data_IF_289321196658
#
_entry.id   IF_289321196658
#
_cell.length_a   1.000
_cell.length_b   1.000
_cell.length_c   1.000
_cell.angle_alpha   90.00
_cell.angle_beta   90.00
_cell.angle_gamma   90.00
#
_symmetry.space_group_name_H-M   'P 1'
#
loop_
_entity.id
_entity.type
_entity.pdbx_description
1 polymer ?
#
# COMPACT_ATOMS: atom_id res chain seq x y z
N UNK A 1 -6.81 0.86 -23.56
CA UNK A 1 -5.81 0.44 -23.52
C UNK A 1 -5.30 1.99 -22.27
N UNK A 2 -4.98 1.24 -21.25
CA UNK A 2 -4.07 2.39 -19.82
C UNK A 2 -3.54 3.15 -20.83
N UNK A 3 -3.70 4.31 -20.62
CA UNK A 3 -2.33 5.70 -20.76
C UNK A 3 -1.44 5.37 -19.93
N UNK A 4 0.12 5.32 -20.82
CA UNK A 4 1.83 4.91 -20.12
C UNK A 4 1.80 6.00 -19.26
N UNK A 5 0.84 6.79 -19.17
CA UNK A 5 1.66 8.01 -17.87
C UNK A 5 0.23 7.85 -16.72
N UNK A 6 -0.96 7.23 -16.92
CA UNK A 6 -2.12 7.06 -15.90
C UNK A 6 -1.46 5.93 -15.37
N UNK A 7 -1.05 4.77 -15.79
CA UNK A 7 -0.19 3.61 -15.46
C UNK A 7 0.85 3.67 -13.97
N UNK A 8 1.92 4.41 -15.30
CA UNK A 8 3.56 4.60 -14.22
C UNK A 8 2.80 5.85 -13.45
N UNK A 9 1.87 6.91 -13.44
CA UNK A 9 1.16 7.76 -12.01
C UNK A 9 0.79 6.97 -10.71
N UNK A 10 -0.06 5.86 -11.23
CA UNK A 10 -0.80 4.71 -10.29
C UNK A 10 0.63 3.92 -9.72
N UNK A 11 1.10 3.36 -10.50
CA UNK A 11 2.15 2.28 -9.96
C UNK A 11 3.51 3.33 -8.94
N UNK A 12 3.69 4.32 -9.12
CA UNK A 12 4.66 5.53 -8.66
C UNK A 12 3.90 6.07 -7.10
N UNK A 13 2.62 6.05 -7.35
CA UNK A 13 1.32 6.75 -6.35
C UNK A 13 1.53 5.44 -5.41
N UNK A 14 0.81 4.48 -5.38
CA UNK A 14 0.81 3.07 -4.30
C UNK A 14 2.22 2.68 -3.63
N UNK A 15 3.69 2.68 -5.04
CA UNK A 15 4.66 2.91 -3.87
C UNK A 15 5.29 3.67 -2.58
N UNK A 16 5.20 4.78 -3.16
CA UNK A 16 4.83 6.38 -2.33
C UNK A 16 4.15 6.23 -1.51
N UNK A 17 3.11 5.70 -1.39
CA UNK A 17 1.66 5.84 -0.18
C UNK A 17 2.32 4.62 0.84
N UNK A 18 2.87 3.56 0.14
CA UNK A 18 3.68 2.29 0.95
C UNK A 18 4.07 2.71 1.69
N UNK A 19 4.87 3.55 1.26
CA UNK A 19 6.48 3.61 1.92
C UNK A 19 5.74 4.64 3.49
N UNK A 20 5.09 5.95 2.81
CA UNK A 20 4.22 6.63 3.93
C UNK A 20 3.57 6.13 5.14
N UNK A 21 3.14 4.87 4.41
CA UNK A 21 2.05 4.41 5.65
C UNK A 21 3.18 3.23 6.40
N UNK A 22 4.17 2.20 5.97
CA UNK A 22 5.00 2.17 6.94
C UNK A 22 5.37 3.05 7.73
N UNK A 23 6.42 3.90 7.18
CA UNK A 23 6.41 5.62 8.31
C UNK A 23 5.69 5.52 9.18
N UNK A 24 4.85 5.87 8.71
CA UNK A 24 3.45 6.77 9.69
C UNK A 24 2.94 5.20 10.92
N UNK A 25 3.64 4.29 10.70
CA UNK A 25 2.54 3.08 11.53
C UNK A 25 4.48 2.97 12.23
N UNK A 26 5.54 3.65 11.87
CA UNK A 26 6.86 3.49 13.05
C UNK A 26 6.51 4.14 14.27
N UNK A 27 6.56 3.30 15.37
CA UNK A 27 6.64 3.56 16.69
C UNK A 27 8.04 4.28 16.94
N UNK A 28 7.76 5.47 16.84
CA UNK A 28 8.95 6.11 17.20
C UNK A 28 9.22 6.09 18.61
N UNK A 29 8.61 5.84 19.75
CA UNK A 29 9.27 5.87 21.26
C UNK A 29 9.93 4.64 21.02
N UNK A 30 9.38 3.34 20.36
CA UNK A 30 10.04 2.21 20.62
C UNK A 30 11.50 1.81 19.92
N UNK A 31 11.72 2.91 18.41
CA UNK A 31 12.74 2.88 18.26
C UNK A 31 13.73 4.00 18.90
N UNK A 32 13.43 4.97 19.82
CA UNK A 32 14.11 5.55 20.37
C UNK A 32 15.17 4.82 21.65
N UNK A 33 14.09 4.02 22.21
CA UNK A 33 14.53 2.75 23.52
C UNK A 33 15.25 2.29 22.71
N UNK A 34 15.12 1.53 21.62
CA UNK A 34 15.77 0.59 20.80
C UNK A 34 17.34 1.19 20.86
N UNK A 35 17.80 1.97 19.97
CA UNK A 35 18.66 3.11 19.82
C UNK A 35 19.28 3.53 21.24
N UNK A 36 18.73 3.75 22.17
CA UNK A 36 19.51 3.73 23.90
C UNK A 36 19.24 2.76 24.45
N UNK A 37 19.15 1.35 23.86
CA UNK A 37 19.74 -0.24 24.95
C UNK A 37 20.62 -1.12 23.81
N UNK A 38 20.99 -0.50 23.11
CA UNK A 38 21.75 -0.68 22.00
C UNK A 38 22.98 -0.49 22.39
N UNK A 39 23.88 0.04 23.09
CA UNK A 39 24.70 0.73 23.65
C UNK A 39 25.91 1.31 22.97
N UNK A 40 26.63 1.95 23.15
CA UNK A 40 28.20 2.89 22.46
C UNK A 40 28.65 1.64 21.63
N UNK A 41 28.70 0.66 22.08
CA UNK A 41 29.71 -0.97 21.12
C UNK A 41 29.12 -1.41 20.08
N UNK A 42 27.86 -1.58 19.99
CA UNK A 42 26.53 -1.99 18.67
C UNK A 42 26.41 -1.12 17.63
N UNK A 43 26.07 0.25 17.67
CA UNK A 43 25.97 1.69 17.21
C UNK A 43 26.85 2.07 17.03
N UNK A 44 27.44 2.91 16.28
CA UNK A 44 28.67 4.17 16.09
C UNK A 44 27.53 5.36 15.94
N UNK A 45 27.70 6.93 16.46
CA UNK A 45 27.32 7.89 16.18
C UNK A 45 26.49 8.34 15.25
N UNK A 46 26.79 8.27 14.26
CA UNK A 46 26.15 8.67 12.85
C UNK A 46 25.31 7.36 12.33
N UNK A 47 25.06 6.25 12.88
CA UNK A 47 24.57 4.95 12.59
C UNK A 47 23.08 5.61 13.74
N UNK A 48 23.28 5.51 15.21
CA UNK A 48 22.69 6.40 16.05
C UNK A 48 21.45 7.56 15.47
N UNK A 49 22.16 8.54 15.24
CA UNK A 49 21.22 9.23 14.80
C UNK A 49 20.49 9.47 13.41
N UNK A 50 20.78 8.33 12.50
CA UNK A 50 20.05 8.47 11.25
C UNK A 50 19.01 7.35 11.35
N UNK A 51 18.98 6.20 12.37
CA UNK A 51 18.10 5.59 13.28
C UNK A 51 17.14 6.94 13.30
N UNK A 52 16.93 7.32 14.48
CA UNK A 52 16.26 8.02 14.67
C UNK A 52 15.50 9.17 14.23
N UNK A 53 16.41 9.36 13.09
CA UNK A 53 15.73 10.57 11.83
C UNK A 53 14.88 10.03 10.70
N UNK A 54 15.27 8.28 11.02
CA UNK A 54 14.80 8.02 9.82
C UNK A 54 13.26 8.03 9.48
N UNK A 55 12.67 7.84 10.07
CA UNK A 55 10.55 8.00 10.21
C UNK A 55 10.46 8.92 9.89
N UNK A 56 11.35 10.72 10.39
CA UNK A 56 10.59 11.68 9.61
C UNK A 56 11.30 12.07 8.38
N UNK A 57 12.73 11.52 7.98
CA UNK A 57 13.00 12.29 6.76
C UNK A 57 12.17 10.80 5.75
N UNK A 58 12.12 9.90 6.25
CA UNK A 58 11.51 8.71 5.04
C UNK A 58 9.71 9.46 4.40
N UNK A 59 9.14 10.10 5.86
CA UNK A 59 7.63 10.91 5.89
C UNK A 59 8.23 12.03 4.90
N UNK A 60 9.08 13.03 5.33
CA UNK A 60 9.38 13.93 4.28
C UNK A 60 10.03 14.08 2.94
N UNK A 61 10.14 13.08 2.84
CA UNK A 61 10.71 12.58 1.17
C UNK A 61 9.38 12.01 1.01
N UNK A 62 8.34 11.16 0.92
CA UNK A 62 7.11 10.83 0.75
C UNK A 62 6.33 12.20 0.90
N UNK A 63 6.22 12.94 1.16
CA UNK A 63 5.49 13.88 0.99
C UNK A 63 5.42 15.17 0.09
N UNK A 64 7.12 15.23 -0.18
CA UNK A 64 7.94 15.49 -1.53
C UNK A 64 7.33 14.98 -2.77
N UNK A 65 7.18 13.99 -2.53
CA UNK A 65 7.23 13.14 -3.83
C UNK A 65 5.53 13.34 -3.75
N UNK A 66 4.97 12.87 -3.22
CA UNK A 66 3.16 13.20 -3.27
C UNK A 66 3.09 14.80 -3.89
N UNK A 67 3.78 15.97 -3.55
CA UNK A 67 4.02 16.87 -4.46
C UNK A 67 4.33 16.79 -5.87
N UNK A 68 5.19 16.01 -6.47
CA UNK A 68 5.81 15.69 -7.60
C UNK A 68 4.90 14.99 -8.36
N UNK A 69 3.70 14.06 -7.74
CA UNK A 69 2.90 13.34 -8.34
C UNK A 69 1.53 14.01 -8.69
N UNK A 70 1.71 15.06 -7.94
CA UNK A 70 0.35 15.92 -7.79
C UNK A 70 0.46 17.17 -9.46
N UNK A 71 1.59 17.39 -9.31
CA UNK A 71 1.85 17.80 -10.28
C UNK A 71 2.21 17.76 -11.73
N UNK A 72 2.74 16.11 -11.76
CA UNK A 72 2.75 15.29 -12.88
C UNK A 72 1.18 14.14 -12.65
N UNK A 73 0.69 14.60 -12.42
CA UNK A 73 -1.01 14.09 -12.40
C UNK A 73 -1.58 13.53 -14.66
N UNK A 74 -1.88 12.31 -14.45
CA UNK A 74 -2.66 12.37 -15.46
C UNK A 74 -3.90 12.99 -16.33
N UNK A 75 -3.98 13.22 -17.17
CA UNK A 75 -5.68 14.17 -17.48
C UNK A 75 -5.54 13.90 -18.82
N UNK A 76 -6.21 15.05 -19.65
CA UNK A 76 -6.41 14.96 -21.14
C UNK A 76 -6.24 16.53 -21.44
N UNK A 77 -5.71 16.03 -22.88
CA UNK A 77 -5.14 17.36 -23.71
C UNK A 77 -6.94 18.25 -24.47
N UNK A 78 -6.95 19.14 -25.09
CA UNK A 78 -7.80 19.92 -25.22
C UNK A 78 -8.51 19.11 -26.49
N UNK A 79 -8.29 18.22 -27.05
CA UNK A 79 -8.66 17.03 -28.21
C UNK A 79 -9.32 15.82 -27.13
N UNK A 80 -8.63 15.68 -25.88
CA UNK A 80 -9.28 14.36 -25.09
C UNK A 80 -7.83 12.94 -25.11
N UNK A 81 -6.96 13.37 -26.02
CA UNK A 81 -5.52 12.20 -25.75
C UNK A 81 -5.60 12.41 -24.41
N UNK A 82 -5.36 11.39 -24.09
CA UNK A 82 -4.36 11.05 -22.70
C UNK A 82 -2.95 12.10 -22.16
N UNK A 83 -2.83 12.86 -21.67
CA UNK A 83 -1.32 13.55 -21.05
C UNK A 83 -1.04 13.47 -19.12
N UNK A 84 0.15 13.68 -19.46
CA UNK A 84 0.59 14.24 -18.23
C UNK A 84 0.02 15.62 -17.59
N UNK A 85 -0.21 16.04 -16.80
CA UNK A 85 -1.26 17.61 -16.57
C UNK A 85 0.73 18.47 -16.42
N UNK A 86 1.80 18.09 -16.13
CA UNK A 86 2.89 18.49 -15.58
C UNK A 86 3.99 18.99 -16.68
N UNK A 87 3.38 17.58 -18.03
CA UNK A 87 4.61 17.53 -19.03
C UNK A 87 4.02 17.84 -20.01
N UNK A 88 2.52 18.08 -19.97
CA UNK A 88 2.01 18.25 -21.40
C UNK A 88 1.81 17.55 -22.37
N UNK A 89 2.47 16.02 -22.11
CA UNK A 89 2.96 15.19 -23.30
C UNK A 89 2.06 13.85 -22.78
N UNK A 90 1.81 12.72 -23.60
CA UNK A 90 1.47 11.17 -23.28
C UNK A 90 2.55 10.17 -22.44
N UNK A 91 3.86 10.86 -22.49
CA UNK A 91 5.05 9.95 -21.90
C UNK A 91 5.17 10.86 -20.37
N UNK A 92 5.50 11.02 -19.94
CA UNK A 92 5.94 11.72 -18.06
C UNK A 92 7.84 11.09 -17.82
N UNK A 93 8.70 11.80 -18.52
CA UNK A 93 9.83 11.36 -17.94
C UNK A 93 10.43 11.43 -16.40
N UNK A 94 9.12 12.45 -15.93
CA UNK A 94 9.72 12.48 -14.35
C UNK A 94 8.90 11.47 -13.90
N UNK A 95 8.01 10.97 -14.21
CA UNK A 95 7.20 9.61 -13.33
C UNK A 95 8.09 7.99 -14.05
N UNK A 96 8.36 8.38 -14.85
CA UNK A 96 9.63 7.10 -15.61
C UNK A 96 10.82 7.14 -14.67
N UNK A 97 11.64 8.09 -14.38
CA UNK A 97 12.56 8.18 -13.55
C UNK A 97 12.50 7.86 -12.33
N UNK A 98 11.50 8.59 -11.59
CA UNK A 98 10.73 8.33 -10.17
C UNK A 98 10.16 6.52 -10.12
N UNK A 99 9.77 5.92 -11.26
CA UNK A 99 9.50 4.34 -11.38
C UNK A 99 10.34 3.91 -11.22
N UNK A 100 11.69 4.08 -11.87
CA UNK A 100 13.22 3.28 -12.36
C UNK A 100 13.69 3.39 -10.68
N UNK A 101 13.78 4.78 -10.46
CA UNK A 101 14.77 5.04 -8.77
C UNK A 101 14.27 3.82 -7.86
N UNK A 102 12.30 4.15 -7.77
CA UNK A 102 12.06 3.16 -6.78
C UNK A 102 11.75 1.76 -7.03
N UNK A 103 11.83 0.92 -8.21
CA UNK A 103 12.42 -0.10 -8.39
C UNK A 103 13.54 -0.47 -8.41
N UNK A 104 15.03 0.51 -8.20
CA UNK A 104 16.39 0.48 -8.59
C UNK A 104 16.42 0.10 -6.69
N UNK A 105 15.66 0.21 -5.78
CA UNK A 105 16.00 0.41 -4.53
C UNK A 105 15.00 -0.65 -3.68
N UNK A 106 14.38 -1.00 -4.95
CA UNK A 106 13.70 -2.13 -4.39
C UNK A 106 12.23 -1.71 -3.50
N UNK A 107 11.59 -0.13 -3.64
CA UNK A 107 10.58 -0.19 -2.33
C UNK A 107 9.76 -0.73 -3.41
N UNK A 108 9.28 -1.98 -2.40
CA UNK A 108 7.96 -2.38 -2.75
C UNK A 108 7.03 -1.77 -1.91
N UNK A 109 5.64 -2.09 -2.29
CA UNK A 109 4.87 -1.43 -0.74
C UNK A 109 4.92 -2.77 0.19
N UNK A 110 5.10 -2.17 1.28
CA UNK A 110 5.77 -3.46 2.63
C UNK A 110 4.47 -4.50 2.38
N UNK A 111 4.29 -5.52 2.26
CA UNK A 111 3.40 -6.43 2.68
C UNK A 111 2.27 -6.37 3.57
N UNK A 112 1.21 -6.44 2.94
CA UNK A 112 0.16 -5.88 3.74
C UNK A 112 0.33 -7.30 5.47
N UNK A 113 0.50 -6.98 7.03
CA UNK A 113 0.22 -7.55 7.55
C UNK A 113 -1.52 -8.14 8.15
N UNK A 114 -1.70 -8.80 9.16
CA UNK A 114 -2.80 -8.79 9.34
C UNK A 114 -3.78 -7.71 10.15
N UNK A 115 -3.10 -6.97 10.86
CA UNK A 115 -3.62 -5.19 11.40
C UNK A 115 -3.79 -4.77 10.12
N UNK A 116 -3.33 -4.23 9.31
CA UNK A 116 -3.44 -3.72 8.24
C UNK A 116 -4.67 -4.17 7.41
N UNK A 117 -4.91 -5.51 7.01
CA UNK A 117 -5.86 -5.91 6.59
C UNK A 117 -7.27 -5.99 7.22
N UNK A 118 -7.07 -6.09 8.80
CA UNK A 118 -7.90 -5.59 9.49
C UNK A 118 -8.66 -4.18 9.63
N UNK A 119 -7.89 -3.52 9.68
CA UNK A 119 -8.05 -1.66 9.41
C UNK A 119 -9.17 -1.22 8.14
N UNK A 120 -8.05 -2.50 6.96
CA UNK A 120 -8.78 -1.47 5.62
C UNK A 120 -9.97 -2.36 5.22
N UNK A 121 -10.42 -3.77 5.91
CA UNK A 121 -11.48 -4.44 5.85
C UNK A 121 -12.67 -3.17 6.86
N UNK A 122 -12.23 -3.24 8.17
CA UNK A 122 -12.85 -2.37 8.77
C UNK A 122 -13.08 -0.81 8.40
N UNK A 123 -12.63 -0.12 7.37
CA UNK A 123 -12.36 1.23 7.02
C UNK A 123 -13.91 1.16 5.92
N UNK A 124 -13.70 0.03 4.83
CA UNK A 124 -14.21 -0.87 4.41
C UNK A 124 -16.01 -0.83 4.55
N UNK A 125 -16.38 -1.52 5.63
CA UNK A 125 -17.33 -1.87 6.19
C UNK A 125 -18.39 -0.54 6.80
N UNK A 126 -17.47 0.62 7.28
CA UNK A 126 -18.15 1.64 7.35
C UNK A 126 -18.82 2.21 8.62
N UNK A 127 -17.29 2.03 9.59
CA UNK A 127 -17.26 2.32 10.82
C UNK A 127 -18.57 2.18 12.02
N UNK A 128 -19.19 1.44 11.98
CA UNK A 128 -20.16 0.30 13.07
C UNK A 128 -19.13 -0.72 13.01
N UNK A 129 -18.04 -0.89 14.16
CA UNK A 129 -17.39 -1.99 14.67
C UNK A 129 -17.92 -3.44 14.77
N UNK A 130 -18.35 -4.07 13.75
CA UNK A 130 -19.06 -5.19 13.78
C UNK A 130 -17.63 -6.00 13.77
N UNK A 131 -17.25 -7.05 14.50
CA UNK A 131 -16.17 -7.78 15.14
C UNK A 131 -16.02 -8.47 13.59
N UNK A 132 -14.55 -8.54 12.97
CA UNK A 132 -14.12 -9.43 11.90
C UNK A 132 -13.08 -10.50 12.41
N UNK A 133 -13.26 -11.49 12.21
CA UNK A 133 -12.17 -12.84 11.83
C UNK A 133 -11.64 -12.00 10.85
N UNK A 134 -10.15 -12.51 10.84
CA UNK A 134 -9.23 -12.30 9.62
C UNK A 134 -8.32 -13.33 9.56
N UNK A 135 -8.40 -14.23 8.60
CA UNK A 135 -8.03 -15.10 8.14
C UNK A 135 -6.45 -15.38 7.17
N UNK A 136 -5.16 -15.77 7.46
CA UNK A 136 -4.01 -15.39 6.48
C UNK A 136 -3.86 -16.19 5.71
N UNK A 137 -3.66 -16.04 4.21
CA UNK A 137 -3.58 -17.08 3.40
C UNK A 137 -2.13 -16.49 2.48
N UNK A 138 -1.30 -17.56 1.65
CA UNK A 138 0.18 -17.30 0.52
C UNK A 138 -0.21 -16.04 0.46
N UNK A 139 -1.10 -15.23 -0.35
CA UNK A 139 -1.54 -14.25 -1.37
C UNK A 139 -2.22 -13.08 -0.67
N UNK A 140 -3.05 -13.19 0.50
CA UNK A 140 -3.37 -12.48 0.99
C UNK A 140 -4.38 -12.06 2.30
N UNK A 141 -5.65 -11.57 2.76
CA UNK A 141 -6.19 -12.19 3.73
C UNK A 141 -7.52 -12.47 3.32
N UNK A 142 -8.65 -13.39 4.38
CA UNK A 142 -9.82 -13.19 4.07
C UNK A 142 -10.02 -12.59 4.93
N UNK A 143 -10.99 -11.49 5.17
CA UNK A 143 -12.13 -11.10 6.27
C UNK A 143 -13.12 -11.56 6.19
N UNK A 144 -13.95 -11.68 7.27
CA UNK A 144 -15.46 -11.98 7.35
C UNK A 144 -15.71 -11.31 8.85
N UNK A 145 -17.54 -11.51 8.99
CA UNK A 145 -17.92 -10.85 9.97
C UNK A 145 -18.04 -11.74 10.95
N UNK A 146 -17.56 -11.72 12.36
CA UNK A 146 -17.48 -13.06 13.33
C UNK A 146 -19.01 -13.05 14.05
N UNK A 147 -19.87 -12.07 13.98
CA UNK A 147 -21.41 -12.63 14.03
C UNK A 147 -22.03 -12.95 12.78
N UNK A 148 -22.09 -14.18 12.28
CA UNK A 148 -22.73 -14.71 11.39
C UNK A 148 -24.35 -15.15 11.79
N UNK A 149 -25.36 -14.34 11.68
CA UNK A 149 -26.00 -14.68 11.44
C UNK A 149 -27.04 -16.26 10.82
N UNK A 150 -27.49 -16.88 11.00
CA UNK A 150 -27.84 -18.04 10.48
C UNK A 150 -28.29 -17.82 8.79
N UNK A 151 -28.15 -16.85 8.37
CA UNK A 151 -28.95 -16.19 7.16
C UNK A 151 -27.94 -15.50 6.32
N UNK A 152 -27.02 -15.11 7.04
CA UNK A 152 -26.21 -13.77 6.76
C UNK A 152 -25.15 -14.37 5.49
N UNK A 153 -25.95 -13.62 3.89
CA UNK A 153 -24.57 -13.42 2.67
C UNK A 153 -23.52 -12.26 3.06
N UNK A 154 -23.59 -11.98 3.74
CA UNK A 154 -22.91 -10.70 4.10
C UNK A 154 -21.04 -11.08 2.97
N UNK A 155 -21.40 -10.21 2.49
CA UNK A 155 -19.89 -10.31 1.03
C UNK A 155 -18.23 -10.36 1.90
N UNK A 156 -17.82 -11.91 1.64
CA UNK A 156 -16.52 -11.47 2.19
C UNK A 156 -15.50 -10.51 2.15
N UNK A 157 -14.63 -10.13 2.38
CA UNK A 157 -13.54 -9.53 1.73
C UNK A 157 -12.33 -10.61 1.66
N UNK A 158 -11.51 -9.75 0.71
CA UNK A 158 -9.91 -10.40 0.25
C UNK A 158 -9.12 -8.90 0.23
N UNK A 159 -8.47 -9.13 1.12
CA UNK A 159 -7.52 -8.06 1.00
C UNK A 159 -5.77 -8.74 0.59
N UNK A 160 -5.68 -7.94 -0.75
CA UNK A 160 -4.84 -8.71 -1.61
C UNK A 160 -2.95 -8.28 -0.81
N UNK A 161 -2.54 -9.28 -0.33
CA UNK A 161 -0.86 -8.87 0.26
C UNK A 161 0.38 -8.07 -0.12
N UNK A 162 0.33 -7.98 -1.56
CA UNK A 162 1.14 -7.27 -2.24
C UNK A 162 0.68 -5.57 -2.50
N UNK A 163 -0.75 -5.28 -2.78
CA UNK A 163 -0.93 -4.35 -3.25
C UNK A 163 -2.50 -3.92 -1.62
N UNK A 164 -2.71 -4.50 -0.85
CA UNK A 164 -3.72 -4.60 -0.17
C UNK A 164 -4.92 -3.80 -0.69
N UNK A 165 -5.20 -4.22 -2.00
CA UNK A 165 -6.17 -3.47 -2.34
C UNK A 165 -7.31 -4.82 -1.95
N UNK A 166 -8.67 -4.25 -1.49
CA UNK A 166 -9.87 -4.92 -1.62
C UNK A 166 -10.74 -5.38 -2.56
N UNK A 167 -11.28 -6.93 -2.22
CA UNK A 167 -12.21 -6.96 -3.32
C UNK A 167 -13.20 -7.90 -2.25
N UNK A 168 -14.50 -7.78 -2.77
CA UNK A 168 -15.36 -8.40 -2.46
C UNK A 168 -15.89 -10.14 -3.21
N UNK A 169 -15.93 -10.79 -2.27
CA UNK A 169 -16.33 -12.13 -2.65
C UNK A 169 -17.91 -12.61 -2.12
N UNK A 170 -18.47 -13.80 -2.41
CA UNK A 170 -19.65 -14.17 -2.27
C UNK A 170 -18.94 -14.78 -1.01
N UNK A 171 -20.12 -15.52 0.03
CA UNK A 171 -19.74 -16.06 1.20
C UNK A 171 -19.69 -17.18 0.68
N UNK A 172 -18.14 -17.73 0.82
CA UNK A 172 -17.49 -19.53 0.48
C UNK A 172 -17.08 -20.11 1.50
N UNK A 173 -16.45 -21.66 1.43
CA UNK A 173 -15.52 -21.69 2.21
C UNK A 173 -13.76 -21.47 2.02
N UNK A 174 -12.95 -21.19 2.29
CA UNK A 174 -11.66 -20.31 3.01
C UNK A 174 -11.21 -21.25 1.66
N UNK A 175 -10.68 -22.76 1.21
CA UNK A 175 -10.18 -22.62 0.31
C UNK A 175 -10.53 -22.97 -1.22
N UNK A 176 -11.90 -22.19 -0.94
CA UNK A 176 -12.61 -22.34 -2.46
C UNK A 176 -12.34 -20.81 -2.83
N UNK A 177 -12.55 -19.93 -1.69
CA UNK A 177 -11.94 -18.56 -2.11
C UNK A 177 -10.49 -18.60 -2.49
N UNK A 178 -9.40 -18.91 -1.89
CA UNK A 178 -8.18 -18.66 -2.20
C UNK A 178 -7.90 -19.32 -3.57
N UNK A 179 -8.14 -20.23 -3.84
CA UNK A 179 -8.69 -20.62 -5.00
C UNK A 179 -9.49 -19.90 -6.42
N UNK A 180 -10.09 -19.70 -6.23
CA UNK A 180 -10.94 -18.52 -7.09
C UNK A 180 -10.26 -17.30 -7.18
N UNK A 181 -9.60 -16.88 -5.96
CA UNK A 181 -8.80 -15.53 -5.75
C UNK A 181 -7.42 -15.76 -6.68
N UNK A 182 -7.11 -16.96 -6.81
CA UNK A 182 -5.77 -17.48 -7.48
C UNK A 182 -6.24 -17.27 -9.22
N UNK A 183 -7.17 -17.60 -9.27
CA UNK A 183 -7.54 -17.32 -10.76
C UNK A 183 -7.82 -16.13 -11.36
N UNK A 184 -8.44 -15.37 -10.32
CA UNK A 184 -8.63 -13.98 -10.47
C UNK A 184 -7.59 -12.94 -10.66
N UNK A 185 -6.52 -13.31 -10.19
CA UNK A 185 -4.92 -12.77 -10.16
C UNK A 185 -3.80 -13.07 -11.19
N UNK A 186 -4.44 -14.52 -11.65
CA UNK A 186 -3.64 -14.87 -12.73
C UNK A 186 -3.99 -14.04 -13.79
N UNK A 187 -2.91 -13.15 -14.68
CA UNK A 187 -3.56 -12.63 -15.63
C UNK A 187 -3.78 -13.60 -16.98
N UNK A 188 -4.73 -12.98 -17.63
CA UNK A 188 -5.14 -14.04 -18.42
C UNK A 188 -4.56 -13.27 -20.07
#
# INVERSE_FOLDING_TARGET
MRSPAAWTHHQVHQRVHAVMSAAMRADDPAIDRFVAEAGENRLDPHTRRFVREARRLTLACTAALTCVLSAHRPGDDPYGAPICRGCGTPECRTLRGLADVLAAYAVRPAPVDRAEAWRRADACLGGRPIPVSVEEFRDGFIVRPAEIAADDISPVLIVDRGTGALSRWPAMPSELLVREYGRYRAPG
#
